data_IF_250137354126
#
_entry.id   IF_250137354126
#
_cell.length_a   1.000
_cell.length_b   1.000
_cell.length_c   1.000
_cell.angle_alpha   90.00
_cell.angle_beta   90.00
_cell.angle_gamma   90.00
#
_symmetry.space_group_name_H-M   'P 1'
#
loop_
_entity.id
_entity.type
_entity.pdbx_description
1 polymer ?
#
# COMPACT_ATOMS: atom_id res chain seq x y z
N UNK A 1 -25.69 -9.22 -19.46
CA UNK A 1 -24.71 -9.72 -18.64
C UNK A 1 -24.31 -10.93 -18.67
N UNK A 2 -24.53 -12.00 -19.67
CA UNK A 2 -23.13 -13.20 -19.73
C UNK A 2 -22.45 -12.88 -20.96
N UNK A 3 -22.52 -11.97 -21.55
CA UNK A 3 -21.53 -11.75 -22.19
C UNK A 3 -20.29 -10.83 -22.14
N UNK A 4 -20.52 -9.70 -20.93
CA UNK A 4 -19.90 -8.91 -19.70
C UNK A 4 -19.11 -10.13 -18.54
N UNK A 5 -19.52 -11.29 -18.34
CA UNK A 5 -19.34 -12.08 -17.39
C UNK A 5 -18.03 -13.16 -17.82
N UNK A 6 -18.28 -13.14 -19.56
CA UNK A 6 -17.67 -13.81 -20.15
C UNK A 6 -15.91 -12.89 -20.65
N UNK A 7 -16.12 -11.45 -20.77
CA UNK A 7 -15.03 -11.00 -20.66
C UNK A 7 -14.07 -10.63 -19.75
N UNK A 8 -15.00 -10.59 -18.63
CA UNK A 8 -14.06 -10.20 -16.93
C UNK A 8 -13.84 -11.45 -16.88
N UNK A 9 -14.08 -12.37 -16.68
CA UNK A 9 -13.48 -13.68 -16.85
C UNK A 9 -11.91 -13.81 -17.39
N UNK A 10 -12.66 -13.37 -19.05
CA UNK A 10 -11.42 -13.55 -19.69
C UNK A 10 -10.23 -12.89 -19.32
N UNK A 11 -10.42 -11.73 -18.51
CA UNK A 11 -9.24 -10.79 -18.58
C UNK A 11 -8.54 -11.39 -16.81
N UNK A 12 -9.43 -11.44 -16.46
CA UNK A 12 -9.30 -11.80 -15.08
C UNK A 12 -8.41 -13.22 -15.17
N UNK A 13 -8.14 -13.96 -15.72
CA UNK A 13 -7.38 -15.38 -16.48
C UNK A 13 -6.17 -14.82 -16.92
N UNK A 14 -6.11 -13.98 -18.38
CA UNK A 14 -5.08 -13.45 -18.77
C UNK A 14 -4.23 -12.64 -17.54
N UNK A 15 -5.12 -11.81 -16.67
CA UNK A 15 -4.12 -10.98 -16.09
C UNK A 15 -3.25 -11.65 -14.62
N UNK A 16 -4.24 -12.80 -14.03
CA UNK A 16 -3.90 -13.78 -13.40
C UNK A 16 -2.35 -14.76 -13.85
N UNK A 17 -2.62 -15.00 -15.04
CA UNK A 17 -1.76 -15.51 -15.72
C UNK A 17 0.06 -14.96 -15.81
N UNK A 18 -0.34 -13.57 -16.07
CA UNK A 18 0.34 -12.36 -16.25
C UNK A 18 1.54 -12.21 -14.91
N UNK A 19 0.60 -12.19 -14.02
CA UNK A 19 1.24 -12.16 -12.65
C UNK A 19 1.74 -12.92 -12.28
N UNK A 20 1.32 -14.60 -12.87
CA UNK A 20 2.13 -15.67 -12.48
C UNK A 20 3.50 -15.85 -13.50
N UNK A 21 3.45 -15.52 -14.22
CA UNK A 21 4.56 -15.18 -15.03
C UNK A 21 5.70 -14.53 -14.72
N UNK A 22 4.70 -12.97 -14.40
CA UNK A 22 6.10 -11.51 -13.41
C UNK A 22 6.85 -12.01 -12.19
N UNK A 23 6.13 -12.71 -11.59
CA UNK A 23 6.52 -13.30 -10.30
C UNK A 23 7.94 -13.69 -10.27
N UNK A 24 7.59 -14.76 -11.47
CA UNK A 24 8.97 -15.61 -12.27
C UNK A 24 10.34 -15.11 -12.55
N UNK A 25 9.64 -14.03 -13.35
CA UNK A 25 10.84 -13.14 -14.31
C UNK A 25 11.17 -12.13 -13.47
N UNK A 26 10.36 -11.46 -12.28
CA UNK A 26 11.06 -10.62 -11.32
C UNK A 26 12.32 -11.35 -10.19
N UNK A 27 11.84 -12.31 -9.94
CA UNK A 27 13.19 -13.71 -9.15
C UNK A 27 14.25 -14.00 -9.94
N UNK A 28 14.09 -13.85 -11.38
CA UNK A 28 15.02 -14.37 -12.09
C UNK A 28 16.04 -13.02 -12.32
N UNK A 29 15.41 -12.01 -12.78
CA UNK A 29 16.08 -10.28 -12.48
C UNK A 29 17.01 -10.25 -11.55
N UNK A 30 16.61 -10.88 -10.32
CA UNK A 30 17.00 -10.77 -8.83
C UNK A 30 18.14 -12.00 -8.57
N UNK A 31 18.56 -13.13 -9.38
CA UNK A 31 19.51 -13.71 -9.45
C UNK A 31 18.19 -15.20 -8.28
N UNK A 32 17.68 -14.85 -8.25
CA UNK A 32 16.86 -15.87 -7.18
C UNK A 32 16.46 -17.23 -7.71
N UNK A 33 16.74 -17.85 -7.43
CA UNK A 33 16.84 -19.28 -8.12
C UNK A 33 15.08 -19.87 -6.96
N UNK A 34 14.43 -19.66 -8.01
CA UNK A 34 13.13 -20.62 -6.63
C UNK A 34 12.17 -21.10 -7.96
N UNK A 35 11.76 -22.49 -7.33
CA UNK A 35 11.23 -23.85 -8.27
C UNK A 35 9.79 -23.37 -7.45
N UNK A 36 8.14 -23.00 -7.80
CA UNK A 36 7.16 -23.43 -7.49
C UNK A 36 6.83 -25.13 -6.77
N UNK A 37 6.04 -25.38 -5.53
CA UNK A 37 5.89 -26.47 -5.28
C UNK A 37 4.55 -26.52 -5.91
N UNK A 38 4.19 -25.67 -6.77
CA UNK A 38 2.18 -26.43 -7.18
C UNK A 38 2.28 -25.16 -8.23
N UNK A 39 1.19 -25.32 -9.25
CA UNK A 39 0.51 -24.52 -10.05
C UNK A 39 -0.72 -24.11 -9.71
N UNK A 40 -0.90 -22.65 -10.53
CA UNK A 40 -2.14 -21.95 -10.06
C UNK A 40 -3.11 -22.61 -11.04
N UNK A 41 -4.05 -22.89 -10.42
CA UNK A 41 -5.09 -22.74 -11.07
C UNK A 41 -5.66 -21.56 -11.76
N UNK A 42 -5.44 -21.02 -12.53
CA UNK A 42 -6.41 -19.44 -13.21
C UNK A 42 -7.59 -19.52 -13.33
N UNK A 43 -8.27 -20.19 -13.17
CA UNK A 43 -9.74 -20.44 -13.28
C UNK A 43 -10.42 -20.07 -11.50
N UNK A 44 -9.87 -19.99 -10.74
CA UNK A 44 -10.14 -19.87 -9.64
C UNK A 44 -10.15 -17.98 -8.94
N UNK A 45 -9.52 -17.81 -9.90
CA UNK A 45 -8.98 -16.42 -9.75
C UNK A 45 -10.05 -15.63 -10.59
N UNK A 46 -11.32 -15.72 -10.82
CA UNK A 46 -12.52 -15.37 -12.11
C UNK A 46 -13.49 -14.91 -10.70
N UNK A 47 -14.10 -14.50 -11.16
CA UNK A 47 -15.65 -13.65 -10.35
C UNK A 47 -16.37 -14.80 -10.61
N UNK A 48 -17.03 -15.25 -9.36
CA UNK A 48 -18.78 -16.13 -10.30
C UNK A 48 -19.65 -15.54 -10.85
N UNK A 49 -20.21 -16.03 -11.47
CA UNK A 49 -21.31 -14.95 -12.41
C UNK A 49 -22.51 -14.46 -12.21
N UNK A 50 -22.56 -15.10 -10.61
CA UNK A 50 -23.69 -14.56 -9.80
C UNK A 50 -23.14 -13.14 -9.34
N UNK A 51 -22.09 -13.46 -8.74
CA UNK A 51 -21.69 -12.06 -8.18
C UNK A 51 -21.44 -11.05 -9.26
N UNK A 52 -21.07 -11.26 -10.17
CA UNK A 52 -20.66 -10.42 -10.80
C UNK A 52 -22.01 -9.67 -11.63
N UNK A 53 -22.84 -10.26 -12.04
CA UNK A 53 -24.48 -9.43 -12.28
C UNK A 53 -25.11 -9.11 -10.73
N UNK A 54 -24.68 -9.10 -9.51
CA UNK A 54 -25.12 -8.46 -8.51
C UNK A 54 -24.41 -7.16 -8.72
N UNK A 55 -23.03 -7.17 -8.79
CA UNK A 55 -22.25 -5.90 -8.63
C UNK A 55 -22.30 -5.06 -9.77
N UNK A 56 -22.64 -5.68 -11.02
CA UNK A 56 -23.26 -4.76 -12.43
C UNK A 56 -24.40 -4.23 -11.22
N UNK A 57 -25.51 -4.73 -11.29
CA UNK A 57 -26.72 -4.39 -10.97
C UNK A 57 -26.90 -3.13 -9.83
N UNK A 58 -25.15 -3.03 -9.44
CA UNK A 58 -25.16 -2.33 -8.10
C UNK A 58 -24.83 -0.92 -9.06
N UNK A 59 -24.16 -0.81 -10.29
CA UNK A 59 -23.34 -0.09 -10.88
C UNK A 59 -24.62 1.21 -11.16
N UNK A 60 -25.00 2.36 -11.20
CA UNK A 60 -25.54 3.32 -12.06
C UNK A 60 -25.02 3.79 -12.92
N UNK A 61 -23.91 4.62 -13.13
CA UNK A 61 -23.38 4.75 -14.25
C UNK A 61 -22.04 3.94 -14.84
N UNK A 62 -21.91 4.41 -16.20
CA UNK A 62 -20.93 3.45 -17.12
C UNK A 62 -19.43 3.84 -16.41
N UNK A 63 -19.20 4.85 -15.35
CA UNK A 63 -18.12 5.11 -14.71
C UNK A 63 -17.55 4.45 -13.33
N UNK A 64 -18.98 3.97 -12.96
CA UNK A 64 -19.12 3.22 -11.80
C UNK A 64 -18.80 1.53 -11.75
N UNK A 65 -19.35 1.24 -13.49
CA UNK A 65 -19.30 -0.26 -13.70
C UNK A 65 -17.26 -0.13 -14.29
N UNK A 66 -16.96 0.53 -15.32
CA UNK A 66 -15.84 0.66 -15.59
C UNK A 66 -14.61 0.55 -13.95
N UNK A 67 -14.63 1.52 -13.00
CA UNK A 67 -14.08 0.87 -11.98
C UNK A 67 -14.21 -0.34 -11.00
N UNK A 68 -15.56 -0.75 -11.31
CA UNK A 68 -15.77 -2.19 -10.61
C UNK A 68 -14.74 -3.02 -11.25
N UNK A 69 -15.11 -3.13 -12.67
CA UNK A 69 -14.35 -4.12 -13.49
C UNK A 69 -12.96 -4.02 -13.72
N UNK A 70 -12.38 -2.78 -13.49
CA UNK A 70 -11.06 -2.54 -13.36
C UNK A 70 -10.42 -3.07 -12.11
N UNK A 71 -11.28 -2.73 -10.79
CA UNK A 71 -10.69 -3.45 -9.63
C UNK A 71 -10.77 -5.10 -9.61
N UNK A 72 -11.65 -5.63 -9.80
CA UNK A 72 -12.10 -6.94 -9.95
C UNK A 72 -11.08 -7.72 -10.36
N UNK A 73 -10.23 -6.66 -11.95
CA UNK A 73 -9.69 -7.61 -12.42
C UNK A 73 -7.74 -7.24 -11.91
N UNK A 74 -7.72 -6.22 -11.36
CA UNK A 74 -6.54 -6.14 -10.74
C UNK A 74 -6.39 -7.21 -9.48
N UNK A 75 -8.23 -7.24 -8.24
CA UNK A 75 -7.64 -8.26 -7.66
C UNK A 75 -7.35 -9.59 -7.97
N UNK A 76 -7.93 -9.84 -9.31
CA UNK A 76 -7.32 -11.46 -9.64
C UNK A 76 -5.78 -11.60 -10.02
N UNK A 77 -4.95 -10.18 -10.81
CA UNK A 77 -3.98 -10.23 -10.77
C UNK A 77 -3.13 -10.21 -9.21
N UNK A 78 -3.16 -9.22 -8.16
CA UNK A 78 -2.75 -9.27 -7.22
C UNK A 78 -3.14 -10.67 -6.35
N UNK A 79 -4.23 -11.35 -6.32
CA UNK A 79 -4.62 -13.04 -6.06
C UNK A 79 -3.32 -13.83 -6.41
N UNK A 80 -3.50 -13.80 -7.94
CA UNK A 80 -2.38 -15.04 -8.84
C UNK A 80 -0.89 -14.60 -8.17
N UNK A 81 -0.45 -13.47 -7.61
CA UNK A 81 0.67 -12.92 -7.55
C UNK A 81 0.96 -13.18 -6.05
N UNK A 82 0.08 -13.16 -5.00
CA UNK A 82 0.56 -13.47 -3.97
C UNK A 82 0.11 -15.13 -4.10
N UNK A 83 -0.43 -15.78 -4.59
CA UNK A 83 -0.46 -17.39 -4.31
C UNK A 83 0.79 -17.22 -5.19
N UNK A 84 1.27 -17.03 -5.83
CA UNK A 84 2.71 -17.02 -7.08
C UNK A 84 3.53 -17.36 -5.77
N UNK A 85 3.92 -16.44 -4.87
CA UNK A 85 4.96 -16.24 -3.88
C UNK A 85 4.69 -17.30 -3.15
N UNK A 86 3.20 -17.48 -2.55
CA UNK A 86 3.10 -18.84 -1.36
C UNK A 86 3.60 -20.48 -2.04
N UNK A 87 3.57 -20.03 -3.27
CA UNK A 87 4.12 -21.95 -3.49
C UNK A 87 5.23 -21.81 -3.55
N UNK A 88 6.14 -20.56 -3.51
CA UNK A 88 7.84 -20.90 -3.29
C UNK A 88 8.35 -20.50 -2.20
N UNK A 89 8.68 -21.78 -1.47
CA UNK A 89 9.32 -21.61 -0.32
C UNK A 89 10.85 -20.03 -0.10
N UNK A 90 10.83 -19.52 1.05
CA UNK A 90 11.38 -18.83 1.02
C UNK A 90 11.46 -18.14 0.45
N UNK A 91 10.95 -17.54 -0.59
CA UNK A 91 10.37 -16.17 -0.96
C UNK A 91 9.18 -15.40 -0.02
N UNK A 92 9.66 -13.81 0.12
CA UNK A 92 8.54 -13.12 0.58
C UNK A 92 8.34 -11.72 -0.17
N UNK A 93 7.93 -10.60 0.12
CA UNK A 93 7.39 -9.70 -1.18
C UNK A 93 7.42 -8.62 -0.22
N UNK A 94 7.90 -7.37 -1.02
CA UNK A 94 8.34 -5.94 -0.57
C UNK A 94 7.22 -5.35 -1.14
N UNK A 95 6.31 -4.43 -0.38
CA UNK A 95 5.63 -2.83 -0.99
C UNK A 95 6.56 -2.46 -1.42
N UNK A 96 6.19 -2.68 -2.95
CA UNK A 96 6.63 -1.24 -4.08
C UNK A 96 5.72 -0.27 -4.05
N UNK A 97 6.16 0.83 -3.83
CA UNK A 97 4.94 1.91 -4.16
C UNK A 97 5.66 2.85 -5.39
N UNK A 98 4.46 2.90 -6.22
CA UNK A 98 4.51 3.68 -7.85
C UNK A 98 4.42 5.21 -7.19
N UNK A 99 5.56 6.36 -7.06
CA UNK A 99 5.38 7.50 -7.28
C UNK A 99 4.20 8.25 -8.60
N UNK A 100 3.90 9.29 -8.00
CA UNK A 100 4.03 9.89 -6.88
C UNK A 100 2.68 9.14 -6.40
N UNK A 101 2.77 8.85 -5.06
CA UNK A 101 2.08 8.16 -3.80
C UNK A 101 1.18 8.72 -2.63
N UNK A 102 0.55 7.97 -1.94
CA UNK A 102 -0.43 8.84 -0.88
C UNK A 102 0.44 8.42 0.88
N UNK A 103 0.43 8.88 1.59
CA UNK A 103 1.34 8.89 3.00
C UNK A 103 1.19 7.28 3.02
N UNK A 104 -0.53 7.16 3.20
CA UNK A 104 -0.48 5.07 3.78
C UNK A 104 0.48 4.47 3.07
N UNK A 105 0.57 4.58 1.68
CA UNK A 105 1.62 3.92 0.92
C UNK A 105 3.06 3.94 1.35
N UNK A 106 3.39 5.40 1.63
CA UNK A 106 4.62 5.91 1.46
C UNK A 106 5.39 5.10 3.27
N UNK A 107 4.44 4.90 3.66
CA UNK A 107 4.78 4.59 5.10
C UNK A 107 5.10 2.42 5.11
N UNK A 108 4.09 2.38 4.10
CA UNK A 108 4.69 0.97 3.78
C UNK A 108 5.86 0.41 3.01
N UNK A 109 6.24 1.49 2.52
CA UNK A 109 6.81 0.97 1.38
C UNK A 109 8.57 0.77 1.76
N UNK A 110 8.68 -0.54 1.00
CA UNK A 110 9.69 -1.17 1.30
C UNK A 110 9.81 -2.48 2.23
N UNK A 111 8.40 -2.32 3.28
CA UNK A 111 8.77 -3.05 4.08
C UNK A 111 8.13 -4.61 3.60
N UNK A 112 8.98 -5.71 4.47
CA UNK A 112 8.99 -6.60 3.93
C UNK A 112 7.64 -7.84 4.62
N UNK A 113 6.97 -8.66 3.96
CA UNK A 113 5.61 -8.85 3.97
C UNK A 113 6.08 -10.76 4.22
N UNK A 114 5.90 -11.69 4.79
CA UNK A 114 4.98 -12.80 4.26
C UNK A 114 3.74 -12.94 3.26
N UNK A 115 4.17 -14.67 2.98
CA UNK A 115 3.32 -14.96 2.01
C UNK A 115 1.75 -14.77 3.00
N UNK A 116 1.87 -14.98 4.42
CA UNK A 116 0.40 -15.00 5.29
C UNK A 116 0.36 -13.81 5.76
N UNK A 117 0.64 -12.79 5.42
CA UNK A 117 0.48 -11.10 6.09
C UNK A 117 -0.48 -10.79 5.18
N UNK A 118 -0.92 -11.21 3.84
CA UNK A 118 -1.55 -10.57 3.32
C UNK A 118 -0.90 -8.99 2.06
N UNK A 119 -1.83 -8.42 1.42
CA UNK A 119 -1.72 -7.16 0.69
C UNK A 119 -2.74 -5.97 1.07
N UNK A 120 -2.64 -6.01 2.26
CA UNK A 120 -3.74 -4.60 2.31
C UNK A 120 -3.71 -3.57 1.37
N UNK A 121 -4.66 -3.14 1.24
CA UNK A 121 -4.78 -1.31 0.08
C UNK A 121 -6.11 -0.94 0.01
N UNK A 122 -6.19 0.39 0.00
CA UNK A 122 -7.05 1.09 0.27
C UNK A 122 -7.35 1.41 -1.49
N UNK A 123 -8.73 2.15 -1.70
CA UNK A 123 -9.47 2.44 -2.94
C UNK A 123 -8.17 2.99 -3.68
N UNK A 124 -7.98 3.26 -4.74
CA UNK A 124 -7.05 3.32 -5.16
C UNK A 124 -5.63 3.21 -5.13
N UNK A 125 -5.19 2.51 -4.95
CA UNK A 125 -3.95 1.87 -4.08
C UNK A 125 -3.31 1.39 -5.70
N UNK A 126 -2.62 1.76 -6.29
CA UNK A 126 -1.25 1.52 -7.47
C UNK A 126 0.01 0.80 -7.13
N UNK A 127 0.22 0.58 -5.31
CA UNK A 127 1.18 -0.46 -4.93
C UNK A 127 1.08 -1.93 -5.49
N UNK A 128 2.51 -2.27 -6.05
CA UNK A 128 2.89 -3.13 -6.30
C UNK A 128 3.75 -4.36 -5.29
N UNK A 129 3.38 -5.61 -5.58
CA UNK A 129 4.38 -6.43 -4.47
C UNK A 129 5.21 -7.20 -5.41
N UNK A 130 6.59 -7.00 -4.94
CA UNK A 130 7.64 -7.69 -5.50
C UNK A 130 8.55 -8.60 -4.72
N UNK A 131 8.06 -9.83 -5.59
CA UNK A 131 8.80 -11.04 -4.62
C UNK A 131 9.86 -10.73 -4.65
N UNK A 132 10.71 -11.30 -3.71
CA UNK A 132 12.01 -11.43 -2.65
C UNK A 132 12.40 -12.16 -1.65
N UNK A 133 13.97 -12.64 -1.27
CA UNK A 133 14.23 -13.13 -0.09
C UNK A 133 14.11 -11.77 0.66
N UNK A 134 15.01 -12.09 2.07
CA UNK A 134 14.38 -11.06 3.07
C UNK A 134 15.60 -10.00 2.88
N UNK A 135 16.79 -9.82 1.96
CA UNK A 135 17.74 -9.34 1.94
C UNK A 135 17.29 -8.73 0.75
N UNK A 136 16.38 -7.81 0.65
CA UNK A 136 15.85 -6.67 -0.40
C UNK A 136 16.78 -5.87 -1.08
N UNK A 137 17.37 -5.36 -1.61
CA UNK A 137 18.92 -4.16 -1.91
C UNK A 137 17.91 -3.14 -2.40
N UNK A 138 16.74 -3.42 -3.06
CA UNK A 138 15.83 -1.95 -3.56
C UNK A 138 15.36 -1.99 -2.97
N UNK A 139 14.70 -2.20 -1.23
CA UNK A 139 13.77 -1.70 -0.69
C UNK A 139 13.67 -0.23 -0.80
N UNK A 140 12.24 0.86 -0.94
CA UNK A 140 12.07 1.93 -0.78
C UNK A 140 11.95 2.21 0.26
N UNK A 141 12.64 3.16 0.90
CA UNK A 141 12.61 4.21 2.24
C UNK A 141 11.43 5.29 1.97
N UNK A 142 10.70 4.97 3.12
CA UNK A 142 9.60 6.10 3.21
C UNK A 142 10.04 7.42 3.48
N UNK A 143 11.22 7.70 3.66
CA UNK A 143 11.81 8.92 4.30
C UNK A 143 12.13 9.69 2.52
N UNK A 144 12.86 8.96 2.04
CA UNK A 144 13.01 8.97 0.55
C UNK A 144 12.30 9.62 0.07
N UNK A 145 11.26 8.59 -0.13
CA UNK A 145 10.21 9.33 -0.87
C UNK A 145 9.42 10.03 -0.63
N UNK A 146 9.46 10.58 0.62
CA UNK A 146 9.27 12.01 1.07
C UNK A 146 10.18 13.09 1.05
N UNK A 147 11.38 12.85 1.03
CA UNK A 147 12.55 14.20 0.65
C UNK A 147 12.28 14.44 -0.86
N UNK A 148 12.09 13.09 -1.54
CA UNK A 148 11.98 13.88 -3.12
C UNK A 148 10.49 13.85 -3.51
N UNK A 149 9.94 14.54 -2.45
CA UNK A 149 8.44 15.21 -2.83
C UNK A 149 7.58 14.19 -3.33
N UNK A 150 7.96 12.87 -3.38
CA UNK A 150 6.70 12.11 -4.03
C UNK A 150 5.58 11.26 -3.38
N UNK A 151 5.73 11.72 -2.50
CA UNK A 151 4.17 11.86 -0.98
C UNK A 151 3.31 12.97 -0.89
N UNK A 152 2.11 13.01 -1.90
CA UNK A 152 1.37 13.99 -2.28
C UNK A 152 0.58 14.83 -1.43
N UNK A 153 0.13 13.91 -0.12
CA UNK A 153 -0.97 14.47 1.07
C UNK A 153 -0.55 14.67 2.36
N UNK A 154 0.98 14.95 2.53
CA UNK A 154 1.20 15.15 3.26
C UNK A 154 1.67 16.96 3.46
N UNK A 155 1.36 17.63 4.42
CA UNK A 155 1.20 19.12 4.92
C UNK A 155 2.36 19.56 4.92
N UNK A 156 2.60 20.61 5.21
CA UNK A 156 3.89 21.57 4.98
C UNK A 156 4.34 21.09 6.53
N UNK A 157 3.74 21.26 8.00
CA UNK A 157 3.80 21.00 8.46
C UNK A 157 4.38 19.23 9.19
N UNK A 158 3.68 18.33 8.57
CA UNK A 158 4.32 16.71 8.69
C UNK A 158 5.61 16.55 7.49
N UNK A 159 5.33 17.37 6.24
CA UNK A 159 7.21 17.76 6.07
C UNK A 159 8.31 18.25 6.39
N UNK A 160 8.11 19.47 7.32
CA UNK A 160 9.35 19.75 8.21
C UNK A 160 9.40 18.84 9.39
N UNK A 161 8.05 18.16 9.89
CA UNK A 161 8.21 17.32 11.15
C UNK A 161 9.27 16.07 10.97
N UNK A 162 9.19 15.62 9.70
CA UNK A 162 9.48 14.16 9.13
C UNK A 162 11.53 14.87 8.75
N UNK A 163 11.09 15.77 8.20
CA UNK A 163 12.59 16.31 7.85
C UNK A 163 13.44 16.88 9.08
N UNK A 164 12.98 16.52 10.43
CA UNK A 164 13.17 17.83 11.95
C UNK A 164 13.56 15.93 12.56
N UNK A 165 13.22 14.83 11.69
CA UNK A 165 13.48 13.35 12.38
C UNK A 165 12.32 12.49 12.44
N UNK A 166 11.26 13.37 12.83
CA UNK A 166 9.64 12.33 13.15
C UNK A 166 9.92 11.31 12.24
N UNK A 167 9.41 10.45 13.27
CA UNK A 167 9.01 8.77 11.89
C UNK A 167 7.89 9.04 11.49
N UNK A 168 8.07 8.96 10.24
CA UNK A 168 6.67 9.43 8.83
C UNK A 168 5.39 8.23 9.31
N UNK A 169 5.77 7.22 9.83
CA UNK A 169 4.39 6.38 10.45
C UNK A 169 3.68 7.07 11.01
N UNK A 170 4.07 7.53 12.53
CA UNK A 170 3.44 8.72 13.73
C UNK A 170 2.83 9.50 13.29
N UNK A 171 3.91 10.16 12.19
CA UNK A 171 2.77 11.86 11.91
C UNK A 171 1.76 11.58 11.05
N UNK A 172 1.78 10.21 10.15
CA UNK A 172 0.69 9.78 9.14
C UNK A 172 -0.41 9.39 9.99
N UNK A 173 -0.37 8.88 11.32
CA UNK A 173 -1.56 7.90 12.01
C UNK A 173 -1.82 8.61 12.96
N UNK A 174 -1.71 10.03 13.63
CA UNK A 174 -1.91 11.23 13.98
C UNK A 174 -3.14 11.64 13.34
N UNK A 175 -3.28 11.49 12.45
CA UNK A 175 -4.48 12.14 11.32
C UNK A 175 -5.73 11.08 11.72
N UNK A 176 -5.63 9.94 11.54
CA UNK A 176 -6.56 9.01 11.89
C UNK A 176 -7.25 9.34 13.64
N UNK A 177 -8.32 9.34 13.37
CA UNK A 177 -9.42 9.29 14.28
C UNK A 177 -9.27 7.75 15.49
N UNK A 178 -8.39 6.71 14.80
CA UNK A 178 -8.76 5.55 15.30
C UNK A 178 -7.41 5.75 16.10
N UNK A 179 -6.40 6.64 16.08
CA UNK A 179 -5.54 6.89 16.97
C UNK A 179 -6.16 7.85 18.17
N UNK A 180 -6.66 8.20 18.42
CA UNK A 180 -6.87 9.18 19.46
C UNK A 180 -7.17 10.82 19.57
N UNK A 181 -6.58 10.97 18.19
CA UNK A 181 -6.36 12.70 17.69
C UNK A 181 -7.47 13.26 16.83
N UNK A 182 -7.94 14.50 17.23
CA UNK A 182 -8.35 15.23 16.94
C UNK A 182 -7.95 16.09 15.16
N UNK A 183 -8.65 16.60 14.79
CA UNK A 183 -8.63 17.15 13.21
C UNK A 183 -6.95 17.74 13.26
N UNK A 184 -6.63 17.67 12.09
CA UNK A 184 -4.87 18.38 11.90
C UNK A 184 -4.99 19.89 12.22
N UNK A 185 -3.85 20.28 12.86
CA UNK A 185 -4.04 21.37 13.08
C UNK A 185 -4.49 22.20 14.23
N UNK A 186 -4.89 21.52 15.01
CA UNK A 186 -5.33 21.92 16.55
C UNK A 186 -4.48 21.25 17.36
N UNK A 187 -4.21 22.24 18.43
CA UNK A 187 -4.12 21.66 19.79
C UNK A 187 -4.47 21.19 20.98
N UNK A 188 -4.56 19.77 21.26
CA UNK A 188 -5.31 19.01 21.79
C UNK A 188 -5.77 19.22 23.27
N UNK A 189 -6.64 20.04 23.40
CA UNK A 189 -6.98 19.94 25.10
C UNK A 189 -7.45 18.90 26.04
N UNK A 190 -6.43 18.46 26.67
CA UNK A 190 -6.54 17.41 27.59
C UNK A 190 -6.27 15.54 27.05
N UNK A 191 -4.88 15.36 27.35
CA UNK A 191 -4.67 14.21 27.46
C UNK A 191 -4.51 13.48 26.03
N UNK A 192 -4.65 14.46 24.56
CA UNK A 192 -4.19 14.07 23.79
C UNK A 192 -2.97 14.01 22.91
N UNK A 193 -2.54 13.20 21.83
CA UNK A 193 -1.17 13.74 21.75
C UNK A 193 -1.44 14.74 20.14
N UNK A 194 -0.63 16.01 20.66
CA UNK A 194 -0.55 17.17 19.63
C UNK A 194 0.29 16.63 17.93
N UNK A 195 -0.33 16.89 17.05
CA UNK A 195 0.06 17.23 15.69
C UNK A 195 0.65 18.12 15.68
N UNK A 196 2.16 17.20 14.81
CA UNK A 196 3.26 18.47 14.53
C UNK A 196 3.11 19.83 14.33
N UNK A 197 1.96 20.14 13.75
CA UNK A 197 1.23 21.26 13.01
C UNK A 197 0.90 21.82 14.54
N UNK A 198 0.66 21.37 15.27
CA UNK A 198 0.40 21.84 16.46
C UNK A 198 1.64 22.00 17.80
N UNK A 199 2.75 21.50 17.65
CA UNK A 199 3.93 21.72 18.23
C UNK A 199 4.60 22.46 17.59
N UNK A 200 4.37 23.16 16.12
CA UNK A 200 5.10 24.20 15.87
C UNK A 200 4.04 25.17 16.37
N UNK A 201 3.02 24.82 16.51
CA UNK A 201 2.79 26.59 16.69
C UNK A 201 2.60 26.67 18.15
N UNK A 202 2.94 25.52 19.01
CA UNK A 202 3.95 25.86 20.45
C UNK A 202 4.46 26.39 20.92
N UNK A 203 5.92 26.28 20.00
CA UNK A 203 7.32 26.48 19.98
C UNK A 203 7.82 27.57 19.11
N UNK A 204 8.69 28.41 19.96
CA UNK A 204 9.34 29.68 20.02
C UNK A 204 10.73 29.18 18.92
N UNK A 205 11.07 28.21 19.09
CA UNK A 205 12.58 27.48 18.02
C UNK A 205 12.10 25.87 17.59
N UNK A 206 13.31 25.27 16.89
CA UNK A 206 13.45 24.12 16.14
C UNK A 206 14.34 23.23 17.54
N UNK A 207 14.71 23.85 18.45
CA UNK A 207 15.65 22.86 19.36
C UNK A 207 13.82 22.33 20.29
N UNK A 208 13.52 23.21 20.72
CA UNK A 208 11.86 23.01 21.26
C UNK A 208 10.96 22.31 20.98
N UNK A 209 11.13 22.51 19.74
CA UNK A 209 9.97 21.59 18.53
C UNK A 209 10.29 20.37 18.55
N UNK A 210 11.89 19.96 18.38
CA UNK A 210 12.55 18.61 18.31
C UNK A 210 12.04 18.07 19.78
N UNK A 211 12.17 18.60 20.89
CA UNK A 211 12.04 18.52 22.37
C UNK A 211 10.87 17.27 22.61
N UNK A 212 9.60 18.56 22.26
CA UNK A 212 8.47 18.26 21.96
C UNK A 212 7.81 17.02 20.72
N UNK A 213 8.66 16.85 19.83
CA UNK A 213 8.28 15.35 18.66
C UNK A 213 8.15 14.42 19.58
N UNK A 214 9.72 14.12 20.37
CA UNK A 214 10.69 13.37 21.00
C UNK A 214 9.70 13.31 22.39
N UNK A 215 9.45 14.09 22.97
CA UNK A 215 8.36 13.88 23.84
C UNK A 215 7.36 12.83 23.90
N UNK A 216 6.73 13.59 22.15
CA UNK A 216 5.20 12.63 21.96
C UNK A 216 5.47 11.66 21.18
N UNK A 217 6.69 10.80 20.85
CA UNK A 217 7.09 9.51 20.33
C UNK A 217 7.18 9.87 19.00
N UNK A 218 7.44 10.94 18.33
CA UNK A 218 7.54 11.16 16.92
C UNK A 218 8.63 10.86 16.49
N UNK A 219 10.25 11.48 16.75
CA UNK A 219 11.19 10.42 17.35
C UNK A 219 11.43 9.96 18.02
N UNK A 220 12.95 9.52 17.90
CA UNK A 220 13.03 8.20 19.22
C UNK A 220 14.73 9.20 19.36
#
# INVERSE_FOLDING_TARGET
>A
VAAVATVVATHQIVTARASQLAVAEMLAEQEIDSIADAMLNLLAFTTEPQALTRMVAATDTDAEFERMVESIVQDAARAAESVSVTVRPDIWHIRYVNPPCCSRCAVLAGRVYRFSDGFDRHPNCDCSMIPTTVAAPFAQSPSDLVEQGLVTDLSKADRKAIQDGADISQVVNVRRRAAGLREPGRVLARGGRPTPEGIYRMTADRVEAVSLLRKFGYIT
#
